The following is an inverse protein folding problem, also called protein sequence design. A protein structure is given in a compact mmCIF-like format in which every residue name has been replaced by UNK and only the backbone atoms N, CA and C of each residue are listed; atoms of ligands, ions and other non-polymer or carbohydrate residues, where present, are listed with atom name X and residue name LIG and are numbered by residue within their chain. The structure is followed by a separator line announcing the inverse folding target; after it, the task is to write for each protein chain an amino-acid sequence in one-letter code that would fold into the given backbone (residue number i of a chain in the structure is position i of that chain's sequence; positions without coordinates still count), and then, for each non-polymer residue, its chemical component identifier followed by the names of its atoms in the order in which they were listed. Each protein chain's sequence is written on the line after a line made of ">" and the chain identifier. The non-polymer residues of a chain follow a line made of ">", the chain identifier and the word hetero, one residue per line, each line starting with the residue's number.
data_IF_189058919956
#
_entry.id   IF_189058919956
#
_cell.length_a   1.000
_cell.length_b   1.000
_cell.length_c   1.000
_cell.angle_alpha   90.00
_cell.angle_beta   90.00
_cell.angle_gamma   90.00
#
_symmetry.space_group_name_H-M   'P 1'
#
loop_
_entity.id
_entity.type
_entity.pdbx_description
1 polymer ?
#
# COMPACT_ATOMS: atom_id res chain seq x y z
N UNK A 1 -5.69 2.19 32.81
CA UNK A 1 -5.80 0.85 32.01
C UNK A 1 -5.17 1.03 30.11
N UNK A 2 -4.17 1.24 29.99
CA UNK A 2 -3.73 1.77 28.16
C UNK A 2 -3.49 0.85 27.53
N UNK A 3 -2.50 -0.08 28.50
CA UNK A 3 -1.65 -1.14 27.32
C UNK A 3 -2.39 -2.35 26.76
N UNK A 4 -3.68 -2.50 27.14
CA UNK A 4 -4.09 -3.68 25.99
C UNK A 4 -4.65 -3.40 24.48
N UNK A 5 -4.97 -1.71 24.92
CA UNK A 5 -5.57 -1.20 23.43
C UNK A 5 -4.22 -1.02 22.65
N UNK A 6 -3.27 -0.37 22.93
CA UNK A 6 -2.08 -0.15 22.40
C UNK A 6 -1.62 -1.39 21.80
N UNK A 7 -1.56 -2.32 22.41
CA UNK A 7 -1.10 -3.27 21.63
C UNK A 7 -1.65 -4.72 20.50
N UNK A 8 -3.00 -4.01 20.70
CA UNK A 8 -4.02 -4.55 20.25
C UNK A 8 -3.40 -3.80 18.55
N UNK A 9 -3.69 -2.39 18.94
CA UNK A 9 -3.48 -1.48 17.38
C UNK A 9 -2.09 -1.93 16.65
N UNK A 10 -0.52 -2.35 17.51
CA UNK A 10 0.26 -2.13 16.91
C UNK A 10 0.75 -3.57 16.32
N UNK A 11 -0.31 -4.83 16.58
CA UNK A 11 -0.50 -6.38 16.26
C UNK A 11 -1.34 -6.05 15.17
N UNK A 12 -1.95 -5.07 14.95
CA UNK A 12 -3.07 -5.29 14.01
C UNK A 12 -2.18 -4.44 12.64
N UNK A 13 -1.61 -2.97 12.70
CA UNK A 13 -0.92 -2.60 11.79
C UNK A 13 0.51 -3.56 11.46
N UNK A 14 1.04 -4.56 12.16
CA UNK A 14 2.35 -5.29 12.00
C UNK A 14 2.10 -6.02 10.77
N UNK A 15 0.11 -7.17 11.19
CA UNK A 15 -0.30 -7.85 10.20
C UNK A 15 -0.47 -7.19 8.39
N UNK A 16 -0.73 -5.91 8.84
CA UNK A 16 -1.00 -5.25 7.60
C UNK A 16 -0.09 -4.57 7.06
N UNK A 17 1.09 -4.58 7.11
CA UNK A 17 2.47 -4.48 7.16
C UNK A 17 3.17 -5.93 6.30
N UNK A 18 2.80 -6.95 6.74
CA UNK A 18 3.34 -8.20 6.29
C UNK A 18 2.16 -8.28 4.93
N UNK A 19 0.82 -7.96 5.08
CA UNK A 19 0.38 -8.11 4.15
C UNK A 19 0.70 -7.22 2.67
N UNK A 20 1.03 -5.91 2.82
CA UNK A 20 1.49 -5.30 1.73
C UNK A 20 2.76 -5.61 1.37
N UNK A 21 3.93 -6.27 1.97
CA UNK A 21 5.24 -7.08 1.86
C UNK A 21 4.76 -8.16 1.00
N UNK A 22 3.67 -8.94 1.39
CA UNK A 22 3.34 -9.99 0.27
C UNK A 22 2.92 -9.69 -1.03
N UNK A 23 1.94 -8.29 -1.24
CA UNK A 23 1.23 -7.90 -2.13
C UNK A 23 2.36 -7.60 -3.20
N UNK A 24 3.07 -6.89 -2.66
CA UNK A 24 4.27 -6.29 -3.42
C UNK A 24 5.22 -7.74 -3.93
N UNK A 25 5.30 -8.74 -3.17
CA UNK A 25 6.09 -9.44 -3.39
C UNK A 25 5.73 -10.26 -4.29
N UNK A 26 4.25 -10.61 -4.68
CA UNK A 26 3.56 -11.02 -5.63
C UNK A 26 3.82 -10.40 -6.90
N UNK A 27 3.61 -8.89 -6.89
CA UNK A 27 3.68 -8.11 -8.10
C UNK A 27 4.93 -8.44 -8.32
N UNK A 28 6.28 -8.26 -7.80
CA UNK A 28 8.26 -8.36 -8.08
C UNK A 28 8.25 -10.03 -8.95
N UNK A 29 6.95 -10.80 -8.63
CA UNK A 29 7.07 -12.67 -9.47
C UNK A 29 6.16 -12.43 -10.36
N UNK A 30 5.96 -11.69 -10.97
CA UNK A 30 5.30 -11.47 -12.17
C UNK A 30 3.65 -10.96 -12.04
N UNK A 31 3.08 -10.72 -11.13
CA UNK A 31 1.52 -10.62 -10.48
C UNK A 31 1.51 -9.03 -11.24
N UNK A 32 0.05 -8.37 -11.49
CA UNK A 32 -0.37 -7.71 -12.27
C UNK A 32 -0.49 -6.31 -11.69
N UNK A 33 0.03 -5.05 -12.13
CA UNK A 33 0.08 -4.04 -11.12
C UNK A 33 -1.41 -3.62 -10.67
N UNK A 34 -2.43 -4.33 -11.40
CA UNK A 34 -4.13 -3.96 -10.99
C UNK A 34 -4.44 -4.55 -10.02
N UNK A 35 -3.99 -5.95 -9.66
CA UNK A 35 -3.63 -6.67 -8.43
C UNK A 35 -2.89 -5.52 -7.05
N UNK A 36 -1.82 -5.41 -7.84
CA UNK A 36 -1.53 -4.49 -6.69
C UNK A 36 -1.57 -3.60 -5.82
N UNK A 37 -2.24 -2.58 -6.92
CA UNK A 37 -2.56 -1.38 -6.23
C UNK A 37 -4.58 -1.93 -5.77
N UNK A 38 -4.85 -3.08 -5.75
CA UNK A 38 -5.94 -3.33 -4.89
C UNK A 38 -5.29 -3.67 -3.58
N UNK A 39 -4.84 -4.71 -3.56
CA UNK A 39 -4.16 -5.15 -2.01
C UNK A 39 -3.76 -4.03 -1.28
N UNK A 40 -3.03 -2.98 -1.89
CA UNK A 40 -2.19 -1.89 -1.53
C UNK A 40 -3.34 -1.45 -0.73
N UNK A 41 -4.89 -0.54 -1.75
CA UNK A 41 -5.70 -0.36 -1.18
C UNK A 41 -6.21 -0.72 -0.05
N UNK A 42 -6.72 -2.02 -0.12
CA UNK A 42 -7.19 -2.82 1.22
C UNK A 42 -6.41 -3.03 2.21
N UNK A 43 -5.37 -2.78 2.21
CA UNK A 43 -4.07 -2.28 3.37
C UNK A 43 -4.60 -1.02 4.26
N UNK A 44 -4.41 0.04 3.18
CA UNK A 44 -4.57 1.45 3.16
C UNK A 44 -5.81 1.91 4.37
N UNK A 45 -7.02 0.99 3.54
CA UNK A 45 -9.06 0.93 4.41
C UNK A 45 -8.32 0.31 5.67
N UNK A 46 -7.43 -0.84 5.97
CA UNK A 46 -7.89 -1.39 7.75
C UNK A 46 -6.95 -0.49 8.41
N UNK A 47 -6.00 0.18 7.50
CA UNK A 47 -4.97 0.82 8.39
C UNK A 47 -5.89 2.21 8.97
N UNK A 48 -6.74 2.60 7.99
CA UNK A 48 -7.47 3.88 8.37
C UNK A 48 -8.54 3.52 9.39
N UNK A 49 -9.21 1.73 9.64
CA UNK A 49 -10.06 1.45 10.40
C UNK A 49 -9.48 1.36 11.87
N UNK A 50 -8.43 1.29 11.97
CA UNK A 50 -7.63 1.71 12.97
C UNK A 50 -7.06 3.01 13.84
N UNK A 51 -7.09 4.03 12.98
CA UNK A 51 -6.60 5.50 13.27
C UNK A 51 -5.54 5.63 13.10
N UNK A 52 -4.83 4.88 12.14
CA UNK A 52 -3.71 4.60 12.06
C UNK A 52 -2.99 6.10 11.37
N UNK A 53 -2.44 7.22 12.10
CA UNK A 53 -2.33 8.62 11.55
C UNK A 53 -1.46 8.64 10.31
N UNK A 54 -0.46 7.52 9.78
CA UNK A 54 -0.05 7.96 8.38
C UNK A 54 -1.17 7.12 7.23
N UNK A 55 -2.55 6.58 7.30
CA UNK A 55 -3.23 6.15 6.51
C UNK A 55 -3.36 7.57 5.90
N UNK A 56 -3.39 8.21 6.22
CA UNK A 56 -4.58 9.88 4.95
C UNK A 56 -2.94 10.26 4.21
N UNK A 57 -1.99 9.90 4.81
CA UNK A 57 -0.23 10.24 3.89
C UNK A 57 -0.19 9.25 2.53
N UNK A 58 -0.36 8.03 3.11
CA UNK A 58 -0.12 7.14 2.18
C UNK A 58 -1.41 7.09 1.22
N UNK A 59 -2.48 7.51 1.80
CA UNK A 59 -3.58 7.59 0.34
C UNK A 59 -3.24 8.88 -0.42
N UNK A 60 -2.78 9.86 -0.09
CA UNK A 60 -2.31 11.18 -0.74
C UNK A 60 -1.21 11.05 -1.48
N UNK A 61 -0.51 10.08 -1.18
CA UNK A 61 1.10 10.33 -1.99
C UNK A 61 1.24 9.15 -2.87
N UNK A 62 1.98 8.23 -2.08
CA UNK A 62 2.34 6.56 -3.43
C UNK A 62 1.27 6.08 -3.77
N UNK A 63 0.16 5.53 -2.74
CA UNK A 63 -0.69 4.80 -3.48
C UNK A 63 -1.71 5.87 -4.59
N UNK A 64 -2.05 6.94 -4.41
CA UNK A 64 -2.57 7.48 -4.96
C UNK A 64 -1.85 7.55 -6.40
N UNK A 65 -0.53 7.91 -7.00
CA UNK A 65 -0.16 7.71 -8.17
C UNK A 65 0.35 6.36 -8.35
N UNK A 66 0.34 5.26 -7.80
CA UNK A 66 0.28 3.87 -8.69
C UNK A 66 -1.31 3.48 -8.76
N UNK A 67 -1.98 4.23 -8.00
CA UNK A 67 -3.90 4.21 -9.15
C UNK A 67 -3.61 4.66 -10.32
N UNK A 68 -3.60 6.14 -9.94
CA UNK A 68 -3.35 6.88 -11.89
C UNK A 68 -2.83 6.42 -12.54
N UNK A 69 -1.52 5.66 -12.31
CA UNK A 69 -0.62 4.81 -13.16
C UNK A 69 -1.34 3.72 -13.72
N UNK A 70 -2.32 3.71 -12.79
CA UNK A 70 -2.37 1.73 -12.86
C UNK A 70 -3.60 2.00 -14.37
N UNK A 71 -4.68 2.70 -13.31
CA UNK A 71 -5.87 3.33 -14.53
C UNK A 71 -5.37 4.14 -16.01
N UNK A 72 -4.38 4.64 -15.74
CA UNK A 72 -3.94 5.64 -17.51
C UNK A 72 -3.56 4.17 -17.82
N UNK A 73 -2.75 3.23 -17.60
CA UNK A 73 -2.27 2.33 -18.45
C UNK A 73 -3.50 1.71 -18.86
N UNK A 74 -4.20 0.82 -18.04
CA UNK A 74 -5.51 -0.05 -18.23
C UNK A 74 -6.68 0.80 -19.58
N UNK A 75 -6.83 2.18 -19.22
CA UNK A 75 -7.84 2.63 -20.06
C UNK A 75 -6.92 3.13 -21.55
N UNK A 76 -5.60 3.29 -21.43
CA UNK A 76 -5.02 3.59 -22.87
C UNK A 76 -4.59 2.07 -23.95
N UNK A 77 -4.25 1.30 -23.09
CA UNK A 77 -4.16 -0.39 -22.97
C UNK A 77 -2.36 -0.22 -23.28
N UNK A 78 -1.72 0.44 -22.76
CA UNK A 78 -0.07 1.29 -22.60
C UNK A 78 0.72 0.35 -21.38
N UNK A 79 1.85 -0.16 -21.94
CA UNK A 79 2.86 -0.49 -20.24
C UNK A 79 2.59 0.69 -19.86
N UNK A 80 2.97 0.69 -18.21
CA UNK A 80 3.29 1.60 -17.73
C UNK A 80 5.07 1.16 -17.28
N UNK A 81 5.43 2.41 -16.55
CA UNK A 81 7.48 2.53 -16.27
C UNK A 81 6.76 2.14 -15.00
N UNK A 82 7.94 0.61 -15.06
CA UNK A 82 7.82 -0.41 -13.88
C UNK A 82 8.99 -0.04 -12.60
N UNK A 83 9.95 1.35 -13.14
CA UNK A 83 10.79 1.85 -12.68
C UNK A 83 10.00 2.59 -11.57
N UNK A 84 9.02 3.44 -12.18
CA UNK A 84 8.42 4.28 -11.42
C UNK A 84 7.49 3.59 -10.06
N UNK A 85 7.02 2.39 -10.93
CA UNK A 85 6.22 1.87 -10.00
C UNK A 85 6.70 1.45 -8.40
N UNK A 86 8.47 0.86 -8.72
CA UNK A 86 9.46 0.51 -7.76
C UNK A 86 9.87 1.57 -6.66
N UNK A 87 9.65 2.64 -7.38
CA UNK A 87 9.92 4.20 -6.49
C UNK A 87 9.01 4.50 -5.69
N UNK A 88 7.53 4.44 -5.91
CA UNK A 88 6.15 4.95 -5.20
C UNK A 88 6.42 3.29 -3.99
N UNK A 89 6.31 2.02 -4.44
CA UNK A 89 6.32 1.30 -3.97
C UNK A 89 7.54 1.47 -2.18
N UNK A 90 8.82 2.13 -2.90
CA UNK A 90 9.67 2.49 -1.63
C UNK A 90 9.32 3.34 -0.52
N UNK A 91 8.88 4.67 -1.73
CA UNK A 91 7.94 5.68 -0.77
C UNK A 91 6.62 4.99 0.13
N UNK A 92 5.90 3.94 -0.62
CA UNK A 92 5.00 3.68 0.41
C UNK A 92 5.59 3.22 1.48
N UNK A 93 6.39 2.09 1.27
CA UNK A 93 7.04 1.51 2.70
C UNK A 93 7.32 2.50 4.04
N UNK A 94 8.37 3.39 3.08
CA UNK A 94 9.26 4.59 4.11
C UNK A 94 8.04 5.29 5.12
N UNK A 95 6.91 5.46 4.18
CA UNK A 95 5.42 5.79 5.22
C UNK A 95 4.99 5.30 5.76
N UNK A 96 4.75 4.02 5.58
CA UNK A 96 4.37 2.73 6.22
C UNK A 96 4.98 2.31 7.26
N UNK A 97 6.31 2.39 7.80
CA UNK A 97 7.09 1.95 8.38
C UNK A 97 7.45 2.99 9.24
N UNK A 98 7.88 4.19 9.24
CA UNK A 98 8.56 5.40 9.77
C UNK A 98 7.57 5.46 11.10
#
# INVERSE_FOLDING_TARGET
>A
MNSRRDTSMETTVNHLVVRAEHAVAAYRNGGSLDELAWRLEDVIQALSKVDFAKAQKLITQSWGDIEIINATALHRNTPYDRQEIEELIEEYFSILTA
#
